data_IF_936473805031
#
_entry.id   IF_936473805031
#
_cell.length_a   1.000
_cell.length_b   1.000
_cell.length_c   1.000
_cell.angle_alpha   90.00
_cell.angle_beta   90.00
_cell.angle_gamma   90.00
#
_symmetry.space_group_name_H-M   'P 1'
#
loop_
_entity.id
_entity.type
_entity.pdbx_description
1 polymer ?
#
# COMPACT_ATOMS: atom_id res chain seq x y z
N UNK A 1 -12.46 -13.75 16.22
CA UNK A 1 -13.27 -12.20 16.52
C UNK A 1 -11.76 -10.62 15.36
N UNK A 2 -12.22 -10.93 14.34
CA UNK A 2 -11.41 -10.10 13.36
C UNK A 2 -12.06 -8.49 14.27
N UNK A 3 -11.81 -7.68 15.01
CA UNK A 3 -11.93 -6.61 15.60
C UNK A 3 -11.83 -5.60 14.18
N UNK A 4 -13.61 -5.19 13.84
CA UNK A 4 -13.47 -4.24 13.15
C UNK A 4 -13.25 -3.15 13.94
N UNK A 5 -11.80 -2.74 14.28
CA UNK A 5 -11.21 -1.29 14.69
C UNK A 5 -12.12 -0.49 13.67
N UNK A 6 -12.66 0.90 13.31
CA UNK A 6 -12.71 1.40 12.73
C UNK A 6 -11.37 2.17 12.31
N UNK A 7 -10.81 1.62 11.22
CA UNK A 7 -9.22 2.44 10.68
C UNK A 7 -9.60 3.39 9.92
N UNK A 8 -9.26 4.96 10.77
CA UNK A 8 -9.28 5.51 10.14
C UNK A 8 -8.27 6.00 9.07
N UNK A 9 -8.84 6.12 7.53
CA UNK A 9 -8.31 5.82 5.98
C UNK A 9 -7.44 7.18 5.96
N UNK A 10 -6.53 7.21 5.92
CA UNK A 10 -5.43 8.71 5.81
C UNK A 10 -5.71 8.99 4.56
N UNK A 11 -6.16 10.29 4.42
CA UNK A 11 -6.21 10.77 2.91
C UNK A 11 -4.94 11.95 2.75
N UNK A 12 -4.35 12.04 1.49
CA UNK A 12 -2.96 12.51 1.81
C UNK A 12 -1.76 12.55 0.68
N UNK A 13 -0.62 12.83 1.46
CA UNK A 13 0.62 12.68 0.49
C UNK A 13 1.05 11.13 1.57
N UNK A 14 1.82 10.36 0.87
CA UNK A 14 2.47 9.26 1.43
C UNK A 14 3.11 10.07 2.41
N UNK A 15 3.88 9.22 3.63
CA UNK A 15 4.76 9.50 4.84
C UNK A 15 6.19 8.33 3.85
N UNK A 16 7.26 8.83 4.40
CA UNK A 16 8.33 8.20 4.34
C UNK A 16 8.45 6.77 5.04
N UNK A 17 7.90 6.85 6.48
CA UNK A 17 7.17 6.02 7.28
C UNK A 17 5.90 4.60 6.77
N UNK A 18 5.48 5.15 5.86
CA UNK A 18 4.09 4.64 5.48
C UNK A 18 4.98 3.71 3.69
N UNK A 19 5.83 4.57 3.43
CA UNK A 19 6.04 3.90 1.97
C UNK A 19 7.44 2.25 2.53
N UNK A 20 8.05 2.66 3.80
CA UNK A 20 8.43 1.58 4.17
C UNK A 20 8.29 0.23 4.96
N UNK A 21 7.07 0.85 5.35
CA UNK A 21 5.97 -0.58 5.88
C UNK A 21 5.38 -1.22 4.49
N UNK A 22 5.17 -0.57 3.38
CA UNK A 22 4.83 -1.00 2.28
C UNK A 22 5.93 -2.05 1.04
N UNK A 23 6.97 -1.13 1.02
CA UNK A 23 7.94 -1.64 0.84
C UNK A 23 8.38 -3.33 1.74
N UNK A 24 8.12 -3.33 3.08
CA UNK A 24 8.55 -4.16 3.92
C UNK A 24 7.44 -5.32 3.57
N UNK A 25 6.12 -4.73 3.06
CA UNK A 25 4.94 -5.71 3.00
C UNK A 25 5.70 -6.35 1.67
N UNK A 26 5.70 -5.42 0.74
CA UNK A 26 5.84 -6.26 -0.61
C UNK A 26 6.96 -7.32 -0.42
N UNK A 27 8.46 -7.12 0.17
CA UNK A 27 9.23 -8.02 0.50
C UNK A 27 9.08 -9.18 0.81
N UNK A 28 8.20 -9.16 1.86
CA UNK A 28 7.49 -10.28 2.80
C UNK A 28 6.71 -11.72 1.88
N UNK A 29 5.77 -10.51 1.03
CA UNK A 29 4.35 -11.07 0.41
C UNK A 29 4.55 -11.19 -1.12
N UNK A 30 5.46 -10.17 -1.45
CA UNK A 30 5.28 -9.73 -2.90
C UNK A 30 4.00 -8.36 -3.41
N UNK A 31 3.70 -7.91 -4.47
CA UNK A 31 3.34 -7.24 -4.85
C UNK A 31 1.52 -7.39 -5.19
N UNK A 32 1.43 -8.18 -4.14
CA UNK A 32 -0.36 -9.05 -3.90
C UNK A 32 -0.53 -8.29 -2.69
N UNK A 33 -2.09 -8.92 -2.74
CA UNK A 33 -2.91 -9.04 -1.28
C UNK A 33 -2.92 -7.43 -0.63
N UNK A 34 -3.23 -6.33 -1.35
CA UNK A 34 -2.76 -5.38 -0.75
C UNK A 34 -3.84 -4.65 0.54
N UNK A 35 -4.35 -4.97 0.72
CA UNK A 35 -5.78 -4.90 1.75
C UNK A 35 -5.05 -5.51 3.15
N UNK A 36 -3.95 -6.14 2.98
CA UNK A 36 -3.23 -7.03 4.23
C UNK A 36 -2.04 -6.23 4.92
N UNK A 37 -2.25 -5.16 4.75
CA UNK A 37 -1.34 -4.06 5.44
C UNK A 37 -2.23 -3.20 6.12
N UNK A 38 -3.52 -2.81 5.56
CA UNK A 38 -4.54 -2.34 7.06
C UNK A 38 -5.31 -3.19 7.44
N UNK A 39 -5.70 -4.71 6.79
CA UNK A 39 -6.15 -5.76 7.69
C UNK A 39 -4.98 -6.30 9.47
N UNK A 40 -4.00 -5.91 8.87
CA UNK A 40 -2.88 -6.09 9.56
C UNK A 40 -2.45 -4.86 11.07
N UNK A 41 -3.18 -3.67 10.50
CA UNK A 41 -2.84 -2.34 11.12
C UNK A 41 -1.47 -1.93 10.89
N UNK A 42 -1.07 -2.37 10.24
CA UNK A 42 0.67 -1.83 9.66
C UNK A 42 0.09 -0.36 8.97
N UNK A 43 -0.46 0.02 7.98
CA UNK A 43 -1.13 0.85 7.52
C UNK A 43 -2.70 1.25 7.45
N UNK A 44 -2.77 2.68 7.61
CA UNK A 44 -4.06 3.20 7.29
C UNK A 44 -4.62 3.55 6.03
N UNK A 45 -3.84 2.92 5.16
CA UNK A 45 -3.85 2.89 3.83
C UNK A 45 -4.63 1.72 2.89
N UNK A 46 -6.30 1.75 2.32
CA UNK A 46 -6.61 1.04 1.83
C UNK A 46 -6.02 0.21 0.28
N UNK A 47 -5.90 -0.83 0.18
CA UNK A 47 -5.02 -1.86 -0.89
C UNK A 47 -5.05 -0.99 -2.17
N UNK A 48 -6.17 -0.42 -2.59
CA UNK A 48 -6.17 0.36 -3.89
C UNK A 48 -5.28 1.32 -3.73
N UNK A 49 -5.06 2.31 -2.56
CA UNK A 49 -4.43 3.43 -2.13
C UNK A 49 -2.49 2.56 -2.41
N UNK A 50 -2.53 1.28 -1.27
CA UNK A 50 -1.15 0.74 -1.48
C UNK A 50 -0.75 0.06 -2.84
N UNK A 51 -1.36 -0.42 -3.71
CA UNK A 51 -1.52 -0.65 -4.91
C UNK A 51 -0.50 0.44 -6.00
N UNK A 52 -1.12 1.73 -5.88
CA UNK A 52 -1.12 2.73 -6.33
C UNK A 52 0.19 3.45 -6.27
N UNK A 53 0.42 3.30 -5.10
CA UNK A 53 1.76 4.06 -4.55
C UNK A 53 2.71 3.09 -5.27
N UNK A 54 2.74 1.40 -4.79
CA UNK A 54 3.32 0.47 -5.40
C UNK A 54 3.82 1.02 -6.82
N UNK A 55 2.92 0.64 -7.95
CA UNK A 55 3.09 1.35 -9.38
C UNK A 55 3.64 2.37 -9.67
N UNK A 56 3.25 3.44 -9.02
CA UNK A 56 3.20 4.56 -9.44
C UNK A 56 5.10 4.92 -8.83
N UNK A 57 5.75 4.72 -7.99
CA UNK A 57 6.83 4.54 -7.23
C UNK A 57 8.37 3.91 -7.49
N UNK A 58 7.46 2.86 -7.30
CA UNK A 58 8.23 1.46 -7.17
C UNK A 58 8.68 0.65 -8.21
N UNK A 59 7.23 0.84 -9.02
CA UNK A 59 7.47 -0.19 -10.45
C UNK A 59 6.95 0.65 -11.94
N UNK A 60 7.93 1.90 -12.33
CA UNK A 60 7.32 2.38 -13.29
C UNK A 60 7.64 2.06 -14.94
N UNK A 61 8.39 1.07 -14.59
CA UNK A 61 8.80 0.42 -15.79
C UNK A 61 7.11 -0.43 -16.59
N UNK A 62 6.37 -0.31 -15.62
CA UNK A 62 5.31 -1.03 -16.16
C UNK A 62 4.13 0.00 -17.18
N UNK A 63 4.49 1.49 -17.08
CA UNK A 63 3.62 2.31 -18.11
C UNK A 63 4.76 3.47 -18.24
N UNK A 64 5.76 2.99 -19.58
CA UNK A 64 6.33 3.27 -20.84
C UNK A 64 5.43 3.05 -22.11
N UNK A 65 3.71 2.56 -21.64
CA UNK A 65 2.81 2.65 -23.15
C UNK A 65 3.32 4.49 -23.83
N UNK A 66 3.74 4.73 -24.40
CA UNK A 66 3.63 5.66 -25.06
C UNK A 66 2.30 5.81 -25.86
N UNK A 67 1.84 7.21 -25.20
CA UNK A 67 0.51 7.45 -26.27
C UNK A 67 0.45 8.15 -27.76
#
# INVERSE_FOLDING_TARGET
>A
MEQLIPIEIKKGPWKIEEDELLIKHVEEYGPRDWDLPLSKGHLQRTGKSCRLRWLNSYQPNLKKGEF
#
